data_IF_031829125891
#
_entry.id   IF_031829125891
#
_cell.length_a   1.000
_cell.length_b   1.000
_cell.length_c   1.000
_cell.angle_alpha   90.00
_cell.angle_beta   90.00
_cell.angle_gamma   90.00
#
_symmetry.space_group_name_H-M   'P 1'
#
loop_
_entity.id
_entity.type
_entity.pdbx_description
1 polymer ?
#
# COMPACT_ATOMS: atom_id res chain seq x y z
N UNK A 1 -61.66 63.58 26.63
CA UNK A 1 -60.66 63.11 25.35
C UNK A 1 -59.81 62.58 26.53
N UNK A 2 -60.53 60.87 25.98
CA UNK A 2 -59.38 59.31 26.12
C UNK A 2 -58.39 59.00 25.21
N UNK A 3 -57.68 59.32 25.99
CA UNK A 3 -56.12 58.79 25.25
C UNK A 3 -55.76 57.32 25.28
N UNK A 4 -56.22 56.03 24.45
CA UNK A 4 -55.93 54.91 24.99
C UNK A 4 -54.48 54.99 24.17
N UNK A 5 -53.68 53.67 25.82
CA UNK A 5 -52.43 53.42 24.90
C UNK A 5 -52.35 52.09 25.32
N UNK A 6 -51.91 51.59 23.62
CA UNK A 6 -51.87 50.43 22.92
C UNK A 6 -50.56 50.16 23.95
N UNK A 7 -50.19 49.10 24.42
CA UNK A 7 -48.93 48.17 24.77
C UNK A 7 -48.60 47.27 23.52
N UNK A 8 -47.27 46.85 22.93
CA UNK A 8 -46.69 46.08 22.01
C UNK A 8 -46.70 44.38 23.19
N UNK A 9 -47.33 43.77 22.42
CA UNK A 9 -46.81 42.24 22.51
C UNK A 9 -46.02 42.17 21.95
N UNK A 10 -44.79 41.62 22.38
CA UNK A 10 -43.33 40.81 22.59
C UNK A 10 -44.09 39.70 21.57
N UNK A 11 -43.48 39.13 20.93
CA UNK A 11 -43.06 38.01 20.11
C UNK A 11 -41.88 37.41 20.32
N UNK A 12 -41.87 36.26 21.06
CA UNK A 12 -40.90 35.50 21.06
C UNK A 12 -40.47 34.79 20.16
N UNK A 13 -40.16 35.27 19.15
CA UNK A 13 -39.16 34.08 18.53
C UNK A 13 -38.43 32.94 18.63
N UNK A 14 -39.00 31.88 18.93
CA UNK A 14 -38.30 30.74 19.50
C UNK A 14 -37.34 30.22 17.49
N UNK A 15 -35.96 30.36 17.98
CA UNK A 15 -34.94 29.55 17.14
C UNK A 15 -34.84 28.26 17.22
N UNK A 16 -35.48 27.28 17.05
CA UNK A 16 -35.52 26.19 16.55
C UNK A 16 -33.93 25.90 16.04
N UNK A 17 -32.63 25.99 16.47
CA UNK A 17 -31.65 25.43 15.90
C UNK A 17 -31.44 23.87 15.76
N UNK A 18 -31.70 23.92 14.56
CA UNK A 18 -31.70 22.06 13.89
C UNK A 18 -29.91 21.88 14.15
N UNK A 19 -29.61 21.34 15.02
CA UNK A 19 -28.22 20.73 14.37
C UNK A 19 -28.64 19.46 13.37
N UNK A 20 -28.40 19.45 11.92
CA UNK A 20 -27.80 18.76 11.02
C UNK A 20 -26.77 18.05 11.89
N UNK A 21 -26.72 17.37 12.04
CA UNK A 21 -25.59 16.16 12.31
C UNK A 21 -24.89 15.48 10.94
N UNK A 22 -24.21 16.25 9.99
CA UNK A 22 -23.56 15.45 8.71
C UNK A 22 -23.16 13.93 9.47
N UNK A 23 -23.43 13.03 9.22
CA UNK A 23 -22.97 11.74 9.40
C UNK A 23 -21.89 11.75 8.14
N UNK A 24 -20.95 12.15 8.15
CA UNK A 24 -20.25 11.65 7.35
C UNK A 24 -20.21 10.17 6.97
N UNK A 25 -20.42 9.80 6.60
CA UNK A 25 -20.25 7.84 5.87
C UNK A 25 -19.18 7.96 5.24
N UNK A 26 -18.35 7.81 5.91
CA UNK A 26 -16.88 7.35 5.15
C UNK A 26 -17.05 5.94 4.06
N UNK A 27 -17.04 6.39 2.87
CA UNK A 27 -17.73 5.44 1.70
C UNK A 27 -16.22 4.65 1.92
N UNK A 28 -15.77 3.74 2.59
CA UNK A 28 -14.94 2.72 2.07
C UNK A 28 -15.04 2.02 0.63
N UNK A 29 -14.74 3.09 -0.18
CA UNK A 29 -14.64 2.69 -1.47
C UNK A 29 -13.73 1.38 -1.37
N UNK A 30 -13.86 0.15 -1.46
CA UNK A 30 -12.84 -1.19 -1.71
C UNK A 30 -12.01 -0.85 -2.72
N UNK A 31 -10.75 -0.95 -2.58
CA UNK A 31 -9.72 -1.04 -3.92
C UNK A 31 -10.61 -1.98 -4.79
N UNK A 32 -10.41 -2.24 -5.93
CA UNK A 32 -10.77 -3.10 -6.96
C UNK A 32 -9.47 -3.65 -7.27
N UNK A 33 -9.40 -4.84 -7.00
CA UNK A 33 -7.98 -5.87 -7.50
C UNK A 33 -8.18 -5.71 -9.00
N UNK A 34 -6.37 -5.32 -9.53
CA UNK A 34 -6.40 -5.99 -11.41
C UNK A 34 -6.12 -7.04 -11.41
N UNK A 35 -6.23 -8.22 -10.07
CA UNK A 35 -6.14 -9.68 -10.06
C UNK A 35 -7.24 -9.97 -10.03
N UNK A 36 -7.64 -11.62 -11.51
CA UNK A 36 -8.58 -11.65 -11.58
C UNK A 36 -9.22 -13.15 -10.51
N UNK A 37 -10.26 -12.86 -10.07
CA UNK A 37 -10.90 -13.99 -8.97
C UNK A 37 -10.69 -13.28 -7.42
N UNK A 38 -9.67 -12.02 -7.49
CA UNK A 38 -9.76 -11.54 -5.89
C UNK A 38 -11.28 -11.04 -5.21
N UNK A 39 -11.54 -10.52 -4.59
CA UNK A 39 -12.60 -10.00 -3.79
C UNK A 39 -12.30 -8.72 -3.80
N UNK A 40 -12.71 -7.88 -3.10
CA UNK A 40 -12.63 -6.04 -3.55
C UNK A 40 -11.72 -6.41 -2.10
N UNK A 41 -10.68 -5.17 -2.21
CA UNK A 41 -9.40 -5.07 -1.05
C UNK A 41 -10.11 -4.52 0.18
N UNK A 42 -9.38 -5.21 1.35
CA UNK A 42 -9.99 -4.72 2.41
C UNK A 42 -9.08 -4.17 3.49
N UNK A 43 -8.96 -2.56 4.07
CA UNK A 43 -7.81 -1.78 4.83
C UNK A 43 -7.47 -2.95 5.80
N UNK A 44 -5.68 -3.41 5.90
CA UNK A 44 -4.66 -3.65 6.76
C UNK A 44 -4.04 -3.41 7.58
N UNK A 45 -4.12 -2.04 7.53
CA UNK A 45 -3.63 -0.67 8.25
C UNK A 45 -3.14 0.42 7.68
N UNK A 46 -3.03 1.22 8.19
CA UNK A 46 -2.30 2.72 7.56
C UNK A 46 -2.84 2.55 6.30
N UNK A 47 -1.81 2.26 4.97
CA UNK A 47 -1.90 2.40 3.59
C UNK A 47 -2.23 1.23 2.99
N UNK A 48 -2.09 0.12 3.85
CA UNK A 48 -2.28 -1.21 3.38
C UNK A 48 -3.46 -1.49 2.33
N UNK A 49 -3.69 -2.31 1.86
CA UNK A 49 -4.79 -3.38 1.14
C UNK A 49 -4.55 -4.53 1.52
N UNK A 50 -5.50 -5.64 1.47
CA UNK A 50 -5.62 -6.58 1.69
C UNK A 50 -6.56 -7.23 0.92
N UNK A 51 -6.33 -8.48 -0.10
CA UNK A 51 -6.94 -8.86 -0.86
C UNK A 51 -6.98 -10.56 -0.71
N UNK A 52 -8.30 -10.99 -0.67
CA UNK A 52 -8.63 -12.63 -0.51
C UNK A 52 -8.74 -13.30 -1.92
N UNK A 53 -8.42 -14.29 -2.02
CA UNK A 53 -8.94 -15.17 -3.06
C UNK A 53 -9.04 -16.82 -2.74
N UNK A 54 -9.19 -17.47 -3.47
CA UNK A 54 -9.05 -18.88 -3.67
C UNK A 54 -9.13 -19.44 -4.72
N UNK A 55 -7.62 -20.46 -4.66
CA UNK A 55 -7.56 -20.88 -6.06
C UNK A 55 -8.64 -22.15 -6.51
N UNK A 56 -9.38 -21.88 -7.34
CA UNK A 56 -10.48 -23.10 -8.26
C UNK A 56 -10.05 -24.44 -8.15
N UNK A 57 -9.04 -24.79 -8.51
CA UNK A 57 -8.30 -25.70 -8.57
C UNK A 57 -7.69 -26.39 -7.00
N UNK A 58 -7.37 -26.39 -6.42
CA UNK A 58 -6.69 -26.57 -5.33
C UNK A 58 -7.39 -26.18 -4.15
N UNK A 59 -8.22 -25.48 -4.18
CA UNK A 59 -9.07 -25.00 -2.56
C UNK A 59 -7.84 -23.51 -2.02
N UNK A 60 -6.82 -23.82 -2.34
CA UNK A 60 -5.69 -23.18 -1.70
C UNK A 60 -6.03 -21.59 -1.47
N UNK A 61 -6.08 -21.34 -0.05
CA UNK A 61 -6.06 -19.74 0.40
C UNK A 61 -4.96 -18.94 0.14
N UNK A 62 -5.48 -17.66 -0.33
CA UNK A 62 -4.35 -16.80 -1.31
C UNK A 62 -4.63 -15.46 -0.74
N UNK A 63 -3.77 -14.72 -0.26
CA UNK A 63 -3.64 -13.25 0.50
C UNK A 63 -2.46 -12.48 -0.25
N UNK A 64 -3.30 -11.45 -0.66
CA UNK A 64 -1.85 -10.38 -1.20
C UNK A 64 -2.13 -9.13 -0.64
N UNK A 65 -1.44 -8.49 0.30
CA UNK A 65 -0.82 -7.34 0.66
C UNK A 65 -0.63 -6.31 -0.30
N UNK A 66 -0.58 -5.29 -0.41
CA UNK A 66 -0.76 -3.96 -1.56
C UNK A 66 -0.39 -3.06 -0.63
N UNK A 67 0.25 -2.68 -0.83
CA UNK A 67 1.09 -1.11 -0.59
C UNK A 67 1.21 -0.02 -1.53
N UNK A 68 0.55 0.86 -2.34
CA UNK A 68 0.90 2.28 -3.35
C UNK A 68 2.11 3.36 -2.62
N UNK A 69 2.40 3.44 -3.90
CA UNK A 69 3.59 4.54 -3.58
C UNK A 69 3.24 5.62 -2.84
N UNK A 70 4.03 6.64 -2.35
CA UNK A 70 3.25 8.25 -1.97
C UNK A 70 3.32 9.21 -3.41
N UNK A 71 4.13 8.23 -4.10
CA UNK A 71 4.50 9.55 -5.78
C UNK A 71 4.39 8.63 -7.03
N UNK A 72 4.24 9.14 -7.96
CA UNK A 72 4.16 8.60 -9.31
C UNK A 72 5.27 8.80 -9.59
N UNK A 73 5.95 7.77 -10.84
CA UNK A 73 6.92 8.01 -11.86
C UNK A 73 7.13 8.54 -12.97
N UNK A 74 7.86 9.13 -13.44
CA UNK A 74 7.80 9.49 -14.68
C UNK A 74 7.12 8.89 -15.65
N UNK A 75 7.53 7.66 -15.72
CA UNK A 75 7.85 6.33 -16.92
C UNK A 75 5.83 6.33 -17.22
N UNK A 76 5.09 6.26 -16.29
CA UNK A 76 3.96 5.93 -16.62
C UNK A 76 3.03 7.10 -15.05
N UNK A 77 2.68 8.37 -15.51
CA UNK A 77 2.43 9.10 -14.25
C UNK A 77 0.88 8.59 -13.95
N UNK A 78 0.05 7.72 -14.77
CA UNK A 78 -1.26 7.40 -14.43
C UNK A 78 -1.63 5.92 -13.07
N UNK A 79 -0.14 5.48 -12.70
CA UNK A 79 0.22 4.35 -12.78
C UNK A 79 0.97 4.25 -11.19
N UNK A 80 0.50 4.53 -9.88
CA UNK A 80 1.59 4.42 -8.47
C UNK A 80 2.24 2.73 -8.50
N UNK A 81 3.45 3.38 -8.19
CA UNK A 81 4.55 1.92 -7.93
C UNK A 81 3.60 1.35 -6.84
N UNK A 82 4.30 -0.10 -6.69
CA UNK A 82 3.32 -0.72 -5.40
C UNK A 82 4.04 -1.94 -5.57
N UNK A 83 4.33 -1.75 -3.65
CA UNK A 83 4.59 -3.38 -3.43
C UNK A 83 3.50 -4.36 -2.89
N UNK A 84 3.51 -5.35 -3.80
CA UNK A 84 3.00 -6.53 -3.29
C UNK A 84 3.03 -7.76 -2.72
N UNK A 85 2.68 -8.36 -1.42
CA UNK A 85 3.20 -9.50 -0.63
C UNK A 85 1.84 -10.22 -1.17
N UNK A 86 2.32 -12.02 -2.02
CA UNK A 86 1.73 -12.99 -2.06
C UNK A 86 1.68 -14.14 -1.12
N UNK A 87 0.84 -14.19 -0.79
CA UNK A 87 0.83 -15.50 0.33
C UNK A 87 -0.33 -16.45 0.09
N UNK A 88 0.03 -17.85 -0.02
CA UNK A 88 -0.51 -18.93 -0.31
C UNK A 88 -0.58 -20.00 1.16
N UNK A 89 -1.36 -20.27 1.45
CA UNK A 89 -1.73 -21.47 2.44
C UNK A 89 -0.64 -21.01 3.83
N UNK A 90 -0.76 -19.70 4.29
CA UNK A 90 0.10 -19.56 5.38
C UNK A 90 1.29 -18.77 5.09
N UNK A 91 1.73 -18.97 3.95
CA UNK A 91 3.34 -18.76 3.85
C UNK A 91 3.39 -17.17 2.84
N UNK A 92 4.55 -16.72 2.72
CA UNK A 92 4.71 -15.79 1.98
C UNK A 92 5.56 -16.53 0.60
N UNK A 93 4.68 -16.15 -0.70
CA UNK A 93 5.41 -17.18 -1.77
C UNK A 93 6.09 -15.98 -2.84
N UNK A 94 5.52 -14.85 -2.56
CA UNK A 94 6.89 -13.84 -3.13
C UNK A 94 6.19 -12.30 -2.77
N UNK A 95 7.28 -11.31 -2.96
CA UNK A 95 7.05 -10.22 -2.94
C UNK A 95 7.57 -9.60 -3.93
N UNK A 96 7.16 -8.61 -4.67
CA UNK A 96 7.27 -7.44 -5.68
C UNK A 96 7.61 -6.30 -5.51
N UNK A 97 8.08 -5.64 -6.15
CA UNK A 97 8.14 -4.26 -6.34
C UNK A 97 7.52 -4.36 -7.63
N UNK A 98 6.66 -3.52 -8.10
CA UNK A 98 5.82 -2.83 -9.09
C UNK A 98 6.27 -1.28 -9.50
N UNK A 99 6.53 -0.98 -10.53
CA UNK A 99 6.71 0.19 -10.94
C UNK A 99 5.62 0.93 -11.49
N UNK A 100 4.68 0.22 -11.75
CA UNK A 100 3.71 1.01 -13.12
C UNK A 100 3.81 0.58 -14.14
N UNK A 101 5.04 1.27 -14.47
CA UNK A 101 5.72 1.28 -15.86
C UNK A 101 6.83 -0.10 -16.67
N UNK A 102 7.43 0.30 -17.21
CA UNK A 102 8.63 -0.84 -17.78
C UNK A 102 9.89 -0.23 -16.53
N UNK A 103 10.03 -1.31 -16.97
CA UNK A 103 11.77 -1.33 -15.91
C UNK A 103 12.49 -1.26 -17.47
N UNK A 104 13.70 -0.60 -16.83
CA UNK A 104 14.92 -0.74 -17.92
C UNK A 104 15.76 -2.39 -17.95
N UNK A 105 16.73 -2.30 -18.60
CA UNK A 105 17.23 -3.27 -18.65
C UNK A 105 18.07 -4.01 -17.32
N UNK A 106 17.92 -5.29 -17.04
CA UNK A 106 18.65 -5.41 -16.05
C UNK A 106 20.53 -5.58 -16.40
N UNK A 107 20.65 -5.93 -14.73
CA UNK A 107 22.27 -5.34 -14.82
C UNK A 107 23.44 -6.79 -15.08
N UNK A 108 22.63 -7.87 -14.53
CA UNK A 108 23.56 -8.89 -14.63
C UNK A 108 22.68 -10.18 -14.60
N UNK A 109 23.05 -11.75 -14.93
CA UNK A 109 22.69 -12.48 -14.65
C UNK A 109 22.85 -12.83 -13.17
N UNK A 110 21.57 -13.55 -13.04
CA UNK A 110 21.98 -13.95 -11.40
C UNK A 110 22.30 -15.80 -11.57
N UNK A 111 22.83 -16.52 -10.16
CA UNK A 111 23.59 -17.57 -10.26
C UNK A 111 22.53 -18.75 -10.94
N UNK A 112 21.25 -18.80 -10.95
CA UNK A 112 20.65 -19.78 -12.40
C UNK A 112 20.35 -19.16 -13.35
N UNK A 113 21.06 -17.81 -13.91
CA UNK A 113 20.55 -17.50 -15.19
C UNK A 113 19.72 -16.45 -15.12
N UNK A 114 18.97 -16.21 -13.93
CA UNK A 114 17.69 -14.99 -13.73
C UNK A 114 18.22 -13.68 -13.98
N UNK A 115 17.80 -12.64 -15.18
CA UNK A 115 18.12 -11.34 -15.18
C UNK A 115 17.83 -11.10 -13.58
N UNK A 116 19.22 -9.60 -12.90
CA UNK A 116 18.83 -8.82 -11.91
C UNK A 116 19.10 -7.52 -11.93
N UNK A 117 18.30 -6.63 -11.24
CA UNK A 117 18.62 -5.70 -11.32
C UNK A 117 19.06 -4.99 -9.95
N UNK A 118 20.10 -4.67 -10.13
CA UNK A 118 20.43 -3.78 -8.94
C UNK A 118 19.61 -2.36 -8.65
N UNK A 119 19.13 -2.49 -7.06
CA UNK A 119 18.20 -1.21 -7.00
C UNK A 119 18.68 -0.98 -5.49
N UNK A 120 18.65 0.72 -5.12
CA UNK A 120 19.21 1.18 -3.91
C UNK A 120 17.64 1.12 -3.16
N UNK A 121 18.14 0.58 -2.63
CA UNK A 121 17.02 0.56 -1.01
C UNK A 121 17.40 1.46 0.09
N UNK A 122 16.21 2.37 0.56
CA UNK A 122 16.41 2.53 1.89
C UNK A 122 15.28 2.23 2.92
N UNK A 123 15.47 2.05 3.92
CA UNK A 123 13.94 1.56 4.81
C UNK A 123 14.59 2.28 5.82
N UNK A 124 13.80 3.17 6.39
CA UNK A 124 14.09 4.09 7.95
C UNK A 124 15.14 5.15 7.42
N UNK A 125 16.37 4.76 8.24
CA UNK A 125 18.07 5.86 8.31
C UNK A 125 18.67 4.46 7.16
N UNK A 126 18.35 3.40 7.00
CA UNK A 126 19.27 2.47 6.82
C UNK A 126 19.18 2.56 5.06
N UNK A 127 20.15 2.66 4.37
CA UNK A 127 20.05 2.30 2.95
C UNK A 127 21.02 1.19 2.68
N UNK A 128 21.10 1.03 1.30
CA UNK A 128 21.29 -0.70 1.02
C UNK A 128 21.47 -0.79 -0.39
N UNK A 129 22.46 -1.44 -1.49
CA UNK A 129 22.21 -2.46 -2.53
C UNK A 129 21.77 -3.13 -2.61
N UNK A 130 20.49 -4.00 -3.71
CA UNK A 130 19.95 -4.93 -3.58
C UNK A 130 20.18 -5.65 -4.99
N UNK A 131 19.57 -6.87 -5.36
CA UNK A 131 19.94 -7.27 -6.26
C UNK A 131 18.61 -7.79 -6.46
N UNK A 132 17.69 -7.41 -6.98
CA UNK A 132 16.43 -8.08 -7.57
C UNK A 132 16.34 -9.14 -8.47
N UNK A 133 15.63 -10.28 -8.30
CA UNK A 133 15.22 -10.50 -9.82
C UNK A 133 14.31 -9.63 -10.61
N UNK A 134 14.94 -9.50 -11.65
CA UNK A 134 13.96 -8.84 -12.86
C UNK A 134 13.16 -10.11 -13.71
N UNK A 135 11.90 -9.56 -13.52
CA UNK A 135 10.82 -10.42 -13.76
C UNK A 135 10.18 -9.94 -15.68
N UNK A 136 10.47 -10.00 -16.43
CA UNK A 136 9.78 -10.11 -17.52
C UNK A 136 9.96 -8.32 -17.93
N UNK A 137 10.72 -7.61 -17.54
CA UNK A 137 10.36 -5.93 -17.40
C UNK A 137 9.30 -5.41 -16.56
N UNK A 138 9.02 -6.19 -16.10
CA UNK A 138 7.52 -5.45 -15.24
C UNK A 138 7.19 -5.01 -13.54
N UNK A 139 8.18 -6.00 -13.25
CA UNK A 139 8.19 -5.97 -11.70
C UNK A 139 9.66 -6.87 -11.12
N UNK A 140 9.91 -6.48 -10.16
CA UNK A 140 11.15 -6.76 -9.25
C UNK A 140 11.02 -7.64 -8.30
N UNK A 141 11.48 -9.06 -8.00
CA UNK A 141 11.22 -10.10 -7.01
C UNK A 141 12.19 -9.71 -6.07
N UNK A 142 11.57 -9.36 -5.01
CA UNK A 142 12.24 -8.60 -3.50
C UNK A 142 12.94 -10.05 -2.52
N UNK A 143 13.99 -9.82 -2.14
CA UNK A 143 14.38 -10.14 -0.95
C UNK A 143 13.50 -10.58 0.00
N UNK A 144 13.64 -11.70 0.78
CA UNK A 144 13.20 -12.02 1.98
C UNK A 144 13.96 -10.99 3.06
N UNK A 145 15.03 -10.25 3.04
CA UNK A 145 15.26 -9.71 4.64
C UNK A 145 15.10 -8.32 4.02
N UNK A 146 14.63 -7.82 2.59
CA UNK A 146 14.34 -6.28 2.68
C UNK A 146 12.67 -6.11 2.82
N UNK A 147 12.09 -7.20 2.40
CA UNK A 147 10.51 -7.49 2.75
C UNK A 147 10.24 -7.51 4.18
N UNK A 148 10.85 -8.42 5.05
CA UNK A 148 10.71 -8.46 6.56
C UNK A 148 11.34 -6.73 7.22
N UNK A 149 12.26 -6.11 6.91
CA UNK A 149 12.61 -4.64 7.26
C UNK A 149 12.02 -4.04 6.75
N UNK A 150 10.75 -3.69 5.77
CA UNK A 150 9.69 -3.12 5.31
C UNK A 150 8.63 -2.97 6.04
N UNK A 151 8.33 -4.39 6.61
CA UNK A 151 6.99 -4.26 7.52
C UNK A 151 7.68 -3.46 8.53
N UNK A 152 6.72 -2.67 9.07
CA UNK A 152 6.65 -1.84 9.97
C UNK A 152 7.97 -0.65 10.43
N UNK A 153 8.44 -0.68 8.92
CA UNK A 153 8.99 0.97 8.75
C UNK A 153 8.00 1.79 8.71
N UNK A 154 8.23 3.31 9.41
CA UNK A 154 8.25 4.47 8.66
C UNK A 154 8.14 4.63 7.04
N UNK A 155 9.81 4.74 6.65
CA UNK A 155 10.11 5.03 5.43
C UNK A 155 10.25 3.85 4.55
N UNK A 156 10.08 4.02 3.29
CA UNK A 156 10.35 2.76 2.68
C UNK A 156 10.94 3.34 1.53
N UNK A 157 12.00 3.29 0.48
CA UNK A 157 12.03 3.96 -0.69
C UNK A 157 13.41 3.24 -1.88
N UNK A 158 12.44 2.91 -2.63
CA UNK A 158 13.30 1.72 -3.98
C UNK A 158 13.85 3.25 -4.88
N UNK A 159 15.11 3.13 -5.14
CA UNK A 159 15.66 3.67 -6.63
C UNK A 159 15.35 2.52 -7.17
N UNK A 160 15.11 2.74 -8.27
CA UNK A 160 14.95 1.78 -9.64
C UNK A 160 15.35 2.61 -11.23
N UNK A 161 16.13 1.42 -11.89
CA UNK A 161 15.88 2.25 -13.35
C UNK A 161 14.89 1.34 -13.85
N UNK A 162 14.28 2.60 -14.39
CA UNK A 162 12.90 2.80 -15.46
C UNK A 162 13.10 3.09 -16.95
N UNK A 163 12.69 2.70 -17.87
CA UNK A 163 13.02 3.08 -19.53
C UNK A 163 13.57 4.23 -19.69
N UNK A 164 13.02 5.69 -18.66
CA UNK A 164 13.13 6.76 -18.63
C UNK A 164 14.01 7.53 -17.68
N UNK A 165 15.01 6.27 -17.14
CA UNK A 165 16.27 6.60 -16.77
C UNK A 165 16.22 5.97 -14.79
N UNK A 166 16.72 6.76 -13.92
CA UNK A 166 16.45 6.27 -11.92
C UNK A 166 15.83 7.04 -12.10
N UNK A 167 14.97 6.77 -11.11
CA UNK A 167 13.71 7.23 -10.63
C UNK A 167 13.50 6.69 -9.31
N UNK A 168 12.50 7.22 -8.21
CA UNK A 168 12.64 6.96 -6.78
C UNK A 168 11.30 6.69 -6.38
N UNK A 169 10.91 5.47 -6.02
CA UNK A 169 9.53 5.00 -5.60
C UNK A 169 9.61 5.32 -4.33
N UNK A 170 8.55 6.32 -3.50
CA UNK A 170 8.44 6.61 -2.18
C UNK A 170 7.30 5.92 -0.99
N UNK A 171 7.27 5.11 -0.23
CA UNK A 171 6.33 4.31 0.41
C UNK A 171 5.93 5.19 2.15
N UNK A 172 4.87 4.60 2.36
CA UNK A 172 4.67 4.69 3.68
C UNK A 172 4.44 4.07 4.64
N UNK A 173 4.97 2.07 5.22
CA UNK A 173 4.47 1.36 5.38
C UNK A 173 3.85 1.10 6.83
N UNK A 174 4.12 2.05 7.55
CA UNK A 174 3.78 2.22 8.85
C UNK A 174 1.91 2.16 8.85
N UNK A 175 1.86 1.25 9.77
CA UNK A 175 0.32 0.84 10.24
C UNK A 175 -0.41 -0.43 9.73
N UNK A 176 0.45 -1.11 9.00
CA UNK A 176 0.00 -2.47 8.60
C UNK A 176 -0.05 -3.07 9.97
N UNK A 177 -1.25 -4.02 9.45
CA UNK A 177 -1.08 -5.02 10.77
C UNK A 177 -0.61 -6.39 10.87
N UNK A 178 0.81 -6.05 11.20
CA UNK A 178 1.98 -6.95 11.83
C UNK A 178 1.01 -8.69 11.90
N UNK A 179 0.54 -8.51 12.72
CA UNK A 179 -0.40 -10.25 13.39
C UNK A 179 -1.08 -10.41 12.31
N UNK A 180 -1.74 -9.87 11.08
CA UNK A 180 -2.21 -10.77 9.94
C UNK A 180 -1.52 -10.80 8.96
N UNK A 181 -0.55 -9.83 8.66
CA UNK A 181 0.47 -10.61 7.81
C UNK A 181 1.12 -12.04 8.43
N UNK A 182 1.65 -11.94 9.48
CA UNK A 182 2.52 -13.33 9.96
C UNK A 182 1.22 -13.94 9.77
N UNK A 183 -0.08 -13.93 10.55
CA UNK A 183 -1.09 -15.35 10.21
C UNK A 183 -1.51 -15.59 8.41
N UNK A 184 -0.98 -14.78 7.50
CA UNK A 184 -1.44 -14.83 6.30
C UNK A 184 0.19 -15.07 5.86
N UNK A 185 1.35 -15.06 5.61
CA UNK A 185 2.20 -15.06 5.27
C UNK A 185 3.60 -16.13 6.14
N UNK A 186 3.34 -16.53 7.64
CA UNK A 186 4.32 -16.74 8.20
C UNK A 186 5.38 -15.73 8.23
N UNK A 187 5.23 -14.29 8.02
CA UNK A 187 6.53 -13.44 8.41
C UNK A 187 6.25 -12.06 9.62
N UNK A 188 7.74 -12.05 10.05
CA UNK A 188 7.53 -11.19 11.02
C UNK A 188 8.61 -10.40 10.16
N UNK A 189 8.50 -9.01 11.37
CA UNK A 189 9.63 -8.01 10.98
C UNK A 189 10.63 -8.00 11.48
N UNK A 190 11.81 -7.61 10.75
CA UNK A 190 13.28 -7.43 11.00
C UNK A 190 13.31 -7.04 12.74
N UNK A 191 14.41 -7.85 13.73
CA UNK A 191 14.27 -7.16 15.19
C UNK A 191 15.22 -5.84 14.60
N UNK A 192 14.99 -5.10 15.18
CA UNK A 192 15.97 -3.74 15.11
C UNK A 192 17.38 -4.06 15.75
N UNK A 193 18.74 -3.92 14.98
CA UNK A 193 19.21 -4.25 15.97
C UNK A 193 19.92 -3.57 17.10
N UNK A 194 20.50 -3.74 17.82
CA UNK A 194 21.01 -3.13 19.50
C UNK A 194 22.10 -3.08 18.99
N UNK A 195 22.48 -1.84 18.35
CA UNK A 195 23.81 -1.12 18.75
C UNK A 195 24.21 -0.86 20.28
#
# INVERSE_FOLDING_TARGET
MNSFRIAPKAIATFLVFLCAATLSASAQGGAMSPYQGEKDGVSAGGKWMEFNSEDKMTGAKRVRFELQADNYLREDPNYKPRVDLFCSDGKLTLADFNPGGKLGHPDYPGFWGQPKMQVMVRIDDTHSYKGWNWVRGHFLSMDKGTTRGMIGAQIFKVEVRTRGGREIAEFSPAGLDVNRVHQACDITPKKPSKD
#
